data_IF_729159584612
#
_entry.id   IF_729159584612
#
_cell.length_a   1.000
_cell.length_b   1.000
_cell.length_c   1.000
_cell.angle_alpha   90.00
_cell.angle_beta   90.00
_cell.angle_gamma   90.00
#
_symmetry.space_group_name_H-M   'P 1'
#
loop_
_entity.id
_entity.type
_entity.pdbx_description
1 polymer ?
#
# COMPACT_ATOMS: atom_id res chain seq x y z
N UNK A 1 16.19 -6.24 8.50
CA UNK A 1 16.06 -5.09 9.60
C UNK A 1 14.37 -5.45 9.94
N UNK A 2 14.26 -5.73 11.75
CA UNK A 2 13.22 -5.37 12.40
C UNK A 2 12.58 -4.55 12.39
N UNK A 3 11.16 -4.40 12.40
CA UNK A 3 10.55 -3.22 12.88
C UNK A 3 10.29 -3.06 14.36
N UNK A 4 10.29 -1.73 14.68
CA UNK A 4 9.98 -1.72 16.45
C UNK A 4 8.56 -1.08 16.03
N UNK A 5 7.78 -1.82 17.04
CA UNK A 5 6.20 -2.08 17.10
C UNK A 5 6.30 -0.67 18.03
N UNK A 6 7.43 -0.85 19.39
CA UNK A 6 7.61 0.25 20.15
C UNK A 6 8.58 0.73 20.06
N UNK A 7 8.77 2.29 20.04
CA UNK A 7 9.52 3.15 20.37
C UNK A 7 8.97 4.22 21.25
N UNK A 8 10.15 4.15 22.02
CA UNK A 8 9.73 4.65 23.69
C UNK A 8 10.84 6.10 24.09
N UNK A 9 10.55 7.03 23.39
CA UNK A 9 11.44 8.16 23.67
C UNK A 9 10.58 9.02 25.23
N UNK A 10 11.52 10.36 25.93
CA UNK A 10 10.98 10.72 27.02
C UNK A 10 10.07 11.51 26.28
N UNK A 11 9.60 12.06 25.14
CA UNK A 11 8.60 12.73 25.13
C UNK A 11 7.17 12.01 24.38
N UNK A 12 7.31 10.44 24.31
CA UNK A 12 6.41 10.56 23.72
C UNK A 12 6.54 8.75 23.42
N UNK A 13 6.00 7.80 22.16
CA UNK A 13 6.10 6.54 21.91
C UNK A 13 5.68 6.66 20.44
N UNK A 14 6.53 5.89 19.84
CA UNK A 14 6.03 5.72 18.11
C UNK A 14 5.92 4.05 17.80
N UNK A 15 5.52 3.66 16.64
CA UNK A 15 6.18 2.66 15.64
C UNK A 15 6.98 2.55 15.03
N UNK A 16 8.25 2.31 14.45
CA UNK A 16 9.19 2.43 13.39
C UNK A 16 9.22 1.19 12.56
N UNK A 17 8.35 1.51 11.25
CA UNK A 17 8.75 0.56 10.36
C UNK A 17 9.96 1.08 9.57
N UNK A 18 11.11 -0.14 9.77
CA UNK A 18 12.25 -0.14 9.37
C UNK A 18 12.87 -1.25 8.22
N UNK A 19 11.83 -1.91 7.88
CA UNK A 19 12.05 -3.46 6.93
C UNK A 19 12.16 -2.84 5.68
N UNK A 20 11.94 -1.74 5.14
CA UNK A 20 11.21 -0.74 3.81
C UNK A 20 12.90 0.03 3.64
N UNK A 21 13.60 0.46 4.80
CA UNK A 21 14.97 0.95 4.29
C UNK A 21 16.04 0.33 3.02
N UNK A 22 16.24 -1.27 3.65
CA UNK A 22 16.98 -1.83 2.27
C UNK A 22 16.77 -1.91 0.85
N UNK A 23 15.44 -1.65 0.89
CA UNK A 23 14.92 -1.66 -0.46
C UNK A 23 14.63 -0.14 -1.07
N UNK A 24 14.21 0.56 -0.16
CA UNK A 24 13.40 2.14 -0.69
C UNK A 24 14.19 2.92 0.24
N UNK A 25 15.25 3.02 0.76
CA UNK A 25 15.81 3.80 2.06
C UNK A 25 14.76 4.77 2.68
N UNK A 26 13.58 4.53 2.93
CA UNK A 26 12.56 4.89 3.46
C UNK A 26 11.86 4.17 4.88
N UNK A 27 12.11 5.05 5.93
CA UNK A 27 11.39 4.32 6.88
C UNK A 27 10.30 5.13 7.31
N UNK A 28 9.06 4.72 8.18
CA UNK A 28 7.53 4.72 8.37
C UNK A 28 7.90 4.75 9.93
N UNK A 29 7.18 6.23 10.43
CA UNK A 29 7.00 6.32 11.90
C UNK A 29 5.89 7.00 12.23
N UNK A 30 4.91 6.33 13.15
CA UNK A 30 3.54 5.73 13.28
C UNK A 30 3.51 6.13 14.64
N UNK A 31 3.46 7.46 15.05
CA UNK A 31 3.34 8.49 16.41
C UNK A 31 1.95 7.72 16.91
N UNK A 32 1.91 7.28 17.89
CA UNK A 32 0.96 6.71 19.20
C UNK A 32 0.62 7.37 19.76
N UNK A 33 1.40 7.68 20.91
CA UNK A 33 0.82 9.35 22.09
C UNK A 33 1.87 10.25 21.89
N UNK A 34 1.92 11.39 22.46
CA UNK A 34 2.66 12.50 22.61
C UNK A 34 2.25 12.37 24.08
N UNK A 35 3.39 12.60 25.42
CA UNK A 35 3.53 13.12 26.31
C UNK A 35 3.67 14.68 26.61
N UNK A 36 5.14 14.83 25.93
CA UNK A 36 5.99 16.01 26.47
C UNK A 36 5.52 16.81 24.92
N UNK A 37 6.96 16.94 24.20
CA UNK A 37 7.32 17.81 23.25
C UNK A 37 7.15 17.26 22.18
N UNK A 38 6.43 16.92 20.89
CA UNK A 38 6.19 16.52 19.43
C UNK A 38 7.13 16.36 18.87
N UNK A 39 8.22 17.95 18.71
CA UNK A 39 9.26 17.70 18.18
C UNK A 39 10.16 17.24 18.84
N UNK A 40 10.21 16.86 19.69
CA UNK A 40 11.25 16.26 20.53
C UNK A 40 11.20 14.71 20.31
N UNK A 41 9.43 14.30 19.91
CA UNK A 41 9.57 12.42 19.86
C UNK A 41 9.99 12.44 18.33
N UNK A 42 10.06 13.34 17.81
CA UNK A 42 9.86 13.19 15.96
C UNK A 42 11.62 13.28 15.88
N UNK A 43 12.21 14.31 16.76
CA UNK A 43 13.99 14.68 16.79
C UNK A 43 14.48 12.77 16.78
N UNK A 44 14.20 12.11 18.29
CA UNK A 44 14.56 10.63 18.33
C UNK A 44 14.04 9.69 17.21
N UNK A 45 12.91 9.95 16.86
CA UNK A 45 12.47 8.86 16.05
C UNK A 45 13.28 8.78 14.74
N UNK A 46 13.57 10.59 14.22
CA UNK A 46 14.74 10.60 12.96
C UNK A 46 15.85 9.84 13.18
N UNK A 47 16.55 10.40 14.06
CA UNK A 47 17.94 10.27 14.74
C UNK A 47 17.86 8.44 14.65
N UNK A 48 17.11 8.20 15.39
CA UNK A 48 17.04 6.44 15.32
C UNK A 48 16.74 5.70 14.08
N UNK A 49 15.73 5.99 13.09
CA UNK A 49 15.40 5.93 11.93
C UNK A 49 17.09 6.51 10.53
N UNK A 50 17.84 7.68 10.92
CA UNK A 50 18.98 7.62 10.33
C UNK A 50 19.78 6.77 10.56
N UNK A 51 20.09 6.60 11.74
CA UNK A 51 21.45 6.02 12.01
C UNK A 51 20.91 4.59 11.48
N UNK A 52 20.08 3.94 11.33
CA UNK A 52 19.43 2.77 10.37
C UNK A 52 19.76 2.89 9.16
N UNK A 53 20.36 3.56 8.69
CA UNK A 53 20.09 4.19 6.80
C UNK A 53 19.05 4.64 6.25
N UNK A 54 17.86 5.39 6.99
CA UNK A 54 17.41 6.30 6.43
C UNK A 54 17.47 7.17 5.47
N UNK A 55 17.23 7.33 4.39
CA UNK A 55 17.36 8.47 3.36
C UNK A 55 15.91 8.95 3.48
N UNK A 56 14.47 8.87 3.52
CA UNK A 56 13.68 9.69 4.05
C UNK A 56 12.68 8.67 4.74
N UNK A 57 11.91 9.37 5.89
CA UNK A 57 10.94 9.36 6.68
C UNK A 57 9.65 10.00 6.73
N UNK A 58 8.87 9.32 6.58
CA UNK A 58 7.47 9.42 6.35
C UNK A 58 6.61 9.48 7.68
N UNK A 59 5.83 9.92 8.04
CA UNK A 59 5.23 10.23 9.18
C UNK A 59 3.57 9.76 9.43
N UNK A 60 2.88 9.33 10.12
CA UNK A 60 1.62 8.87 10.51
C UNK A 60 1.16 9.23 11.64
N UNK A 61 -0.24 8.74 12.15
CA UNK A 61 -0.75 8.79 13.74
C UNK A 61 -1.19 9.91 13.88
N UNK A 62 -1.24 10.32 15.77
CA UNK A 62 -1.42 10.59 16.46
C UNK A 62 -0.70 12.02 17.02
N UNK A 63 -0.03 12.90 15.78
CA UNK A 63 0.34 13.89 15.85
C UNK A 63 -0.09 14.96 14.91
N UNK A 64 0.27 16.62 15.26
CA UNK A 64 0.30 17.50 14.53
C UNK A 64 1.32 17.43 13.39
N UNK A 65 0.72 17.53 11.96
CA UNK A 65 1.43 17.35 11.00
C UNK A 65 1.04 18.34 10.00
N UNK A 66 0.27 19.91 10.83
CA UNK A 66 0.15 20.67 10.04
C UNK A 66 1.29 21.34 9.14
N UNK A 67 2.67 21.23 9.82
CA UNK A 67 3.57 21.89 8.98
C UNK A 67 4.53 21.05 7.94
N UNK A 68 3.75 19.76 8.23
CA UNK A 68 4.49 18.90 7.16
C UNK A 68 3.28 19.11 5.42
N UNK A 69 4.62 18.18 4.66
CA UNK A 69 3.62 17.80 3.41
C UNK A 69 2.96 16.79 3.33
N UNK A 70 1.75 16.75 2.70
CA UNK A 70 1.06 15.26 2.68
C UNK A 70 2.41 14.52 1.29
N UNK A 71 3.05 13.16 1.60
CA UNK A 71 3.45 12.17 0.85
C UNK A 71 2.64 11.20 0.23
N UNK A 72 1.73 10.52 0.88
CA UNK A 72 0.73 9.60 0.49
C UNK A 72 -0.90 9.79 1.42
N UNK A 73 -1.78 9.71 0.33
CA UNK A 73 -3.43 9.34 1.01
C UNK A 73 -3.68 8.13 0.53
N UNK A 74 -3.96 7.57 1.33
CA UNK A 74 -4.44 5.93 1.15
C UNK A 74 -6.96 6.57 1.23
N UNK A 75 -7.28 6.12 0.11
CA UNK A 75 -8.28 6.48 0.63
C UNK A 75 -9.41 4.98 -0.10
N UNK A 76 -10.38 4.90 0.87
CA UNK A 76 -10.95 3.74 0.36
C UNK A 76 -11.85 3.75 -1.44
N UNK A 77 -12.02 2.18 -1.85
CA UNK A 77 -12.48 2.77 -3.01
C UNK A 77 -13.45 1.21 -2.95
N UNK A 78 -14.83 1.51 -2.93
CA UNK A 78 -15.72 0.62 -2.92
C UNK A 78 -16.25 0.30 -4.24
N UNK A 79 -16.92 -1.24 -5.23
CA UNK A 79 -18.06 -1.12 -6.06
C UNK A 79 -19.12 -2.36 -5.61
N UNK A 80 -19.94 -2.03 -5.99
CA UNK A 80 -21.02 -3.86 -5.99
C UNK A 80 -20.25 -4.24 -6.98
N UNK A 81 -19.83 -6.16 -6.81
CA UNK A 81 -19.22 -7.15 -7.58
C UNK A 81 -20.38 -6.85 -9.47
N UNK A 82 -21.47 -6.97 -9.09
CA UNK A 82 -22.23 -6.90 -10.73
C UNK A 82 -22.12 -5.73 -11.20
N UNK A 83 -21.22 -4.83 -10.31
CA UNK A 83 -21.20 -3.40 -12.07
C UNK A 83 -20.00 -3.37 -12.60
N UNK A 84 -18.96 -4.72 -12.39
CA UNK A 84 -17.65 -4.65 -12.53
C UNK A 84 -17.80 -5.44 -14.15
N UNK A 85 -17.71 -5.60 -15.18
CA UNK A 85 -17.19 -5.58 -16.68
C UNK A 85 -16.70 -7.08 -16.54
N UNK A 86 -17.56 -8.27 -17.44
CA UNK A 86 -17.24 -9.25 -17.54
C UNK A 86 -15.36 -9.43 -18.27
N UNK A 87 -14.79 -9.63 -18.01
CA UNK A 87 -12.98 -10.32 -18.41
C UNK A 87 -13.04 -11.81 -18.83
N UNK A 88 -12.19 -11.46 -20.07
CA UNK A 88 -11.70 -13.51 -20.05
C UNK A 88 -10.65 -13.88 -19.77
N UNK A 89 -9.87 -12.74 -18.69
CA UNK A 89 -8.55 -12.86 -17.85
C UNK A 89 -8.78 -13.83 -17.08
N UNK A 90 -8.36 -14.64 -16.26
CA UNK A 90 -8.25 -15.34 -15.16
C UNK A 90 -7.36 -15.36 -14.19
N UNK A 91 -7.84 -15.22 -12.95
CA UNK A 91 -6.70 -15.30 -11.88
C UNK A 91 -6.71 -16.43 -11.10
N UNK A 92 -5.20 -16.95 -10.91
CA UNK A 92 -4.96 -18.27 -10.83
C UNK A 92 -3.92 -17.96 -9.03
N UNK A 93 -4.37 -18.53 -7.86
CA UNK A 93 -3.55 -18.73 -7.11
C UNK A 93 -2.33 -18.92 -7.12
N UNK A 94 -0.95 -18.53 -6.64
CA UNK A 94 0.04 -18.68 -6.68
C UNK A 94 0.59 -18.50 -5.33
N UNK A 95 2.02 -19.85 -5.44
CA UNK A 95 3.14 -19.80 -4.31
C UNK A 95 4.64 -19.25 -5.06
N UNK A 96 4.11 -19.14 -6.36
CA UNK A 96 5.68 -18.77 -7.10
C UNK A 96 6.52 -17.41 -6.68
N UNK A 97 7.44 -17.71 -5.96
CA UNK A 97 8.61 -16.47 -5.69
C UNK A 97 8.41 -15.25 -6.27
N UNK A 98 8.54 -15.61 -7.83
CA UNK A 98 8.49 -14.53 -8.82
C UNK A 98 7.22 -13.35 -8.34
N UNK A 99 5.96 -13.73 -7.90
CA UNK A 99 5.22 -13.01 -7.92
C UNK A 99 5.93 -11.83 -6.83
N UNK A 100 6.24 -12.34 -5.54
CA UNK A 100 6.71 -11.26 -4.66
C UNK A 100 7.80 -9.71 -5.46
N UNK A 101 8.72 -10.64 -6.20
CA UNK A 101 9.50 -10.09 -6.79
C UNK A 101 9.09 -8.68 -7.90
N UNK A 102 8.17 -9.30 -8.88
CA UNK A 102 7.26 -8.52 -9.82
C UNK A 102 6.17 -7.80 -9.09
N UNK A 103 5.82 -7.66 -7.74
CA UNK A 103 4.66 -6.97 -6.91
C UNK A 103 5.89 -5.91 -6.67
N UNK A 104 6.94 -6.05 -6.22
CA UNK A 104 8.07 -4.85 -5.23
C UNK A 104 8.66 -4.31 -6.60
N UNK A 105 8.49 -4.48 -7.36
CA UNK A 105 9.17 -4.12 -8.83
C UNK A 105 7.59 -2.86 -9.40
N UNK A 106 6.47 -3.51 -9.18
CA UNK A 106 5.25 -2.62 -10.03
C UNK A 106 4.76 -1.28 -8.86
N UNK A 107 5.35 -1.82 -7.40
CA UNK A 107 4.94 -0.86 -6.59
C UNK A 107 6.06 -0.27 -5.89
N UNK A 108 6.98 -0.34 -6.75
CA UNK A 108 8.52 0.38 -6.15
C UNK A 108 8.61 2.00 -6.06
N UNK A 109 7.12 2.68 -6.85
CA UNK A 109 7.57 3.69 -6.88
C UNK A 109 5.77 4.15 -5.92
N UNK A 110 5.21 3.17 -6.20
CA UNK A 110 3.64 4.13 -4.98
C UNK A 110 4.44 3.61 -3.48
N UNK A 111 4.13 5.12 -2.94
CA UNK A 111 4.36 5.50 -1.10
C UNK A 111 3.45 4.70 -0.65
N UNK A 112 4.18 4.06 0.66
CA UNK A 112 3.62 3.51 1.93
C UNK A 112 3.01 1.97 1.35
N UNK A 113 3.25 1.66 -0.34
CA UNK A 113 3.67 -0.08 -0.71
C UNK A 113 4.24 -0.75 0.22
N UNK A 114 3.58 -1.86 0.84
CA UNK A 114 4.49 -3.12 1.73
C UNK A 114 5.69 -3.67 0.55
N UNK A 115 6.54 -3.95 0.77
CA UNK A 115 7.70 -4.92 0.40
C UNK A 115 7.55 -6.46 0.79
N UNK A 116 7.41 -7.17 0.10
CA UNK A 116 7.31 -8.96 0.07
C UNK A 116 8.47 -9.09 -0.42
N UNK A 117 9.12 -9.95 0.72
CA UNK A 117 10.21 -11.57 1.04
C UNK A 117 9.76 -12.69 0.93
N UNK A 118 8.42 -12.72 0.73
CA UNK A 118 7.67 -14.11 0.39
C UNK A 118 6.82 -13.54 0.08
N UNK A 119 6.05 -15.17 -0.75
CA UNK A 119 4.25 -15.15 -1.59
C UNK A 119 3.69 -14.59 -0.40
N UNK A 120 2.73 -13.76 -0.18
CA UNK A 120 1.45 -13.65 0.83
C UNK A 120 0.09 -14.89 0.37
N UNK A 121 -0.11 -14.58 1.22
CA UNK A 121 -1.56 -15.78 1.20
C UNK A 121 -2.60 -15.03 0.37
N UNK A 122 -3.42 -15.00 -0.24
CA UNK A 122 -4.38 -14.61 -1.08
C UNK A 122 -3.70 -14.13 -2.66
N UNK A 123 -2.50 -14.65 -2.53
CA UNK A 123 -1.24 -13.72 -4.25
C UNK A 123 -1.79 -14.67 -5.04
N UNK A 124 -2.25 -13.89 -6.36
CA UNK A 124 -2.63 -14.36 -7.75
C UNK A 124 -1.79 -13.44 -8.91
N UNK A 125 -1.30 -14.92 -9.92
CA UNK A 125 -1.07 -13.73 -11.19
C UNK A 125 -2.37 -13.97 -11.91
N UNK A 126 -2.61 -12.77 -12.78
CA UNK A 126 -3.89 -13.07 -13.79
C UNK A 126 -2.90 -13.26 -15.07
N UNK A 127 -4.02 -14.30 -15.87
CA UNK A 127 -3.65 -14.13 -17.09
C UNK A 127 -4.59 -14.14 -18.16
N UNK A 128 -4.16 -13.83 -19.54
CA UNK A 128 -5.37 -14.03 -20.13
C UNK A 128 -4.82 -15.14 -21.61
N UNK A 129 -5.82 -16.30 -21.60
CA UNK A 129 -4.85 -17.27 -21.97
C UNK A 129 -3.84 -17.80 -21.57
N UNK A 130 -2.70 -18.01 -22.14
CA UNK A 130 -1.59 -18.21 -21.53
C UNK A 130 -0.43 -17.07 -21.20
N UNK A 131 -0.83 -16.41 -21.26
CA UNK A 131 0.08 -14.99 -21.32
C UNK A 131 -0.43 -14.24 -20.02
N UNK A 132 0.78 -14.15 -19.42
CA UNK A 132 0.92 -13.35 -18.10
C UNK A 132 0.38 -11.66 -18.20
N UNK A 133 -0.41 -11.39 -17.16
CA UNK A 133 -0.96 -10.06 -17.99
C UNK A 133 -1.08 -9.30 -16.68
N UNK A 134 -0.83 -9.95 -15.31
CA UNK A 134 -0.85 -8.89 -14.31
C UNK A 134 -0.78 -9.95 -12.88
N UNK A 135 -0.77 -9.26 -11.55
CA UNK A 135 -0.66 -10.10 -10.48
C UNK A 135 -1.67 -9.28 -9.72
N UNK A 136 -1.89 -10.02 -8.24
CA UNK A 136 -2.76 -8.97 -7.42
C UNK A 136 -2.54 -10.01 -6.31
N UNK A 137 -3.03 -9.23 -5.15
CA UNK A 137 -3.46 -10.23 -3.57
C UNK A 137 -5.10 -9.57 -3.03
N UNK A 138 -6.07 -11.05 -2.77
CA UNK A 138 -7.11 -10.71 -2.69
C UNK A 138 -7.27 -11.75 -0.72
N UNK A 139 -7.92 -10.35 0.07
CA UNK A 139 -7.39 -10.61 1.52
C UNK A 139 -9.10 -10.74 1.86
N UNK A 140 -10.27 -11.39 1.58
CA UNK A 140 -11.72 -11.36 1.96
C UNK A 140 -11.95 -10.84 0.83
N UNK A 141 -12.85 -9.60 1.53
CA UNK A 141 -13.79 -8.79 0.28
C UNK A 141 -12.88 -7.50 -0.17
N UNK A 142 -12.03 -7.73 -0.09
CA UNK A 142 -10.39 -6.52 0.07
C UNK A 142 -9.77 -6.86 -1.60
N UNK A 143 -9.62 -6.34 -2.98
CA UNK A 143 -8.39 -6.35 -3.23
C UNK A 143 -7.35 -5.33 -2.80
N UNK A 144 -5.99 -6.01 -2.10
CA UNK A 144 -4.92 -5.40 -1.10
C UNK A 144 -3.87 -5.18 -1.80
N UNK A 145 -3.90 -5.81 -2.95
CA UNK A 145 -2.81 -5.64 -4.56
C UNK A 145 -3.74 -5.90 -5.74
N UNK A 146 -3.12 -4.68 -6.99
CA UNK A 146 -3.97 -4.83 -7.97
C UNK A 146 -2.42 -4.32 -9.05
N UNK A 147 -1.71 -4.85 -9.87
CA UNK A 147 -1.00 -4.55 -10.80
C UNK A 147 -0.97 -5.11 -12.04
N UNK A 148 -0.46 -4.59 -13.09
CA UNK A 148 -0.89 -4.87 -14.85
C UNK A 148 0.92 -5.08 -15.14
N UNK A 149 1.52 -6.09 -15.68
CA UNK A 149 2.70 -6.06 -16.10
C UNK A 149 2.21 -6.06 -17.67
N UNK A 150 0.81 -5.89 -18.13
CA UNK A 150 1.08 -5.24 -19.91
C UNK A 150 -0.18 -3.88 -19.60
N UNK A 151 0.83 -2.98 -20.45
CA UNK A 151 -0.06 -1.56 -20.75
C UNK A 151 -1.13 -1.93 -20.86
N UNK A 152 -2.51 -1.02 -20.61
CA UNK A 152 -3.71 -1.19 -20.61
C UNK A 152 -4.75 -2.67 -19.75
N UNK A 153 -3.93 -3.32 -19.10
CA UNK A 153 -4.43 -4.37 -19.14
C UNK A 153 -5.07 -4.34 -17.39
N UNK A 154 -4.45 -3.21 -17.26
CA UNK A 154 -5.54 -3.11 -15.46
C UNK A 154 -6.53 -3.28 -15.05
N UNK A 155 -7.75 -3.11 -16.17
CA UNK A 155 -9.20 -3.25 -16.11
C UNK A 155 -9.13 -4.82 -16.02
N UNK A 156 -8.39 -5.60 -17.09
CA UNK A 156 -8.58 -7.10 -16.63
C UNK A 156 -8.12 -7.48 -15.97
N UNK A 157 -7.07 -7.19 -14.97
CA UNK A 157 -6.38 -7.93 -13.99
C UNK A 157 -7.18 -7.53 -12.87
N UNK A 158 -7.94 -6.36 -12.60
CA UNK A 158 -9.17 -5.81 -11.60
C UNK A 158 -10.22 -6.40 -11.59
N UNK A 159 -10.56 -7.39 -12.38
CA UNK A 159 -11.72 -7.71 -13.10
C UNK A 159 -11.59 -9.26 -12.53
N UNK A 160 -10.75 -10.01 -12.99
CA UNK A 160 -10.11 -10.89 -12.76
C UNK A 160 -10.23 -11.56 -11.47
N UNK A 161 -9.41 -10.75 -10.62
CA UNK A 161 -9.53 -11.00 -9.07
C UNK A 161 -10.84 -10.64 -8.27
N UNK A 162 -11.51 -9.47 -8.69
CA UNK A 162 -12.54 -9.09 -8.01
C UNK A 162 -13.68 -10.63 -8.21
N UNK A 163 -13.29 -11.48 -9.12
CA UNK A 163 -13.98 -12.63 -9.54
C UNK A 163 -14.04 -13.57 -8.56
N UNK A 164 -12.71 -13.32 -7.40
CA UNK A 164 -12.23 -13.94 -5.97
C UNK A 164 -13.00 -13.87 -5.33
N UNK A 165 -13.53 -12.34 -4.83
CA UNK A 165 -13.94 -11.89 -3.73
C UNK A 165 -15.40 -12.71 -3.66
N UNK A 166 -15.37 -13.26 -3.01
CA UNK A 166 -16.80 -13.84 -2.76
C UNK A 166 -18.48 -13.01 -2.35
N UNK A 167 -17.76 -11.77 -1.10
CA UNK A 167 -19.03 -10.83 -1.34
C UNK A 167 -19.67 -10.05 -2.56
N UNK A 168 -20.21 -9.19 -2.05
CA UNK A 168 -21.32 -8.48 -2.95
C UNK A 168 -20.98 -6.79 -3.15
N UNK A 169 -19.38 -6.54 -2.37
CA UNK A 169 -18.91 -5.36 -2.82
C UNK A 169 -17.28 -5.58 -2.57
N UNK A 170 -16.86 -5.14 -3.73
CA UNK A 170 -15.17 -5.09 -4.03
C UNK A 170 -14.47 -4.10 -3.18
N UNK A 171 -13.75 -3.59 -2.21
CA UNK A 171 -13.14 -3.03 -1.58
C UNK A 171 -11.31 -3.07 -2.20
N UNK A 172 -10.94 -1.70 -2.07
CA UNK A 172 -9.63 -1.54 -2.05
C UNK A 172 -9.30 -0.50 -1.62
N UNK A 173 -7.56 -0.01 -1.41
CA UNK A 173 -7.19 1.16 -1.09
C UNK A 173 -6.67 1.77 -2.27
N UNK A 174 -6.45 2.79 -2.50
CA UNK A 174 -6.07 3.78 -3.87
C UNK A 174 -5.37 5.02 -2.96
N UNK A 175 -3.59 4.87 -3.17
CA UNK A 175 -2.98 6.17 -3.19
C UNK A 175 -3.39 7.28 -3.60
N UNK A 176 -4.12 8.64 -3.51
CA UNK A 176 -4.26 9.89 -4.24
C UNK A 176 -3.34 9.89 -5.19
N UNK A 177 -2.76 9.84 -5.15
CA UNK A 177 -0.74 9.84 -6.04
C UNK A 177 -0.93 9.45 -7.12
N UNK A 178 -0.91 7.99 -7.32
CA UNK A 178 -1.14 7.04 -7.76
C UNK A 178 -2.66 7.09 -9.41
N UNK A 179 -2.11 8.26 -9.87
CA UNK A 179 -3.14 8.84 -11.09
C UNK A 179 -3.88 7.84 -12.26
N UNK A 180 -2.79 7.21 -12.34
CA UNK A 180 -3.53 5.77 -13.30
C UNK A 180 -4.78 4.75 -12.47
N UNK A 181 -3.90 4.35 -11.67
CA UNK A 181 -5.16 3.96 -10.71
C UNK A 181 -6.48 4.38 -10.50
N UNK A 182 -6.23 5.74 -9.91
CA UNK A 182 -7.26 6.79 -9.59
C UNK A 182 -8.62 7.02 -11.08
N UNK A 183 -7.85 6.98 -11.95
CA UNK A 183 -8.72 6.80 -12.87
C UNK A 183 -9.24 5.63 -14.04
N UNK A 184 -8.45 4.87 -13.35
CA UNK A 184 -9.30 3.33 -13.73
C UNK A 184 -10.09 2.94 -12.85
N UNK A 185 -10.24 3.00 -11.72
CA UNK A 185 -11.36 3.11 -10.34
C UNK A 185 -12.89 4.31 -10.98
N UNK A 186 -12.40 5.15 -11.11
CA UNK A 186 -13.70 6.38 -11.42
C UNK A 186 -13.86 5.78 -12.54
N UNK A 187 -13.22 5.27 -13.74
CA UNK A 187 -13.76 5.04 -15.13
C UNK A 187 -14.15 3.53 -15.07
N UNK A 188 -14.16 2.70 -13.65
CA UNK A 188 -15.14 1.50 -13.90
C UNK A 188 -16.39 1.84 -12.58
N UNK A 189 -16.38 3.17 -12.21
CA UNK A 189 -17.10 3.88 -11.10
C UNK A 189 -17.47 3.49 -9.64
N UNK A 190 -16.12 2.59 -9.44
CA UNK A 190 -16.04 2.77 -7.76
C UNK A 190 -16.15 3.96 -7.01
N UNK A 191 -16.66 4.01 -6.00
CA UNK A 191 -16.95 4.89 -5.22
C UNK A 191 -16.02 5.52 -4.21
N UNK A 192 -15.77 6.82 -3.89
CA UNK A 192 -14.43 7.16 -3.49
C UNK A 192 -15.07 6.88 -1.90
N UNK A 193 -14.79 6.76 -0.31
CA UNK A 193 -14.82 6.43 0.93
C UNK A 193 -14.20 7.11 1.59
N UNK A 194 -13.58 7.20 2.80
CA UNK A 194 -12.62 7.81 3.88
C UNK A 194 -11.55 7.57 3.32
N UNK A 195 -10.75 8.51 3.81
CA UNK A 195 -9.06 8.43 3.81
C UNK A 195 -8.62 7.37 5.51
N UNK A 196 -8.43 6.69 4.53
CA UNK A 196 -8.08 5.25 5.88
C UNK A 196 -6.59 5.70 6.38
N UNK A 197 -5.67 6.51 5.99
CA UNK A 197 -4.12 6.69 6.28
C UNK A 197 -3.44 7.89 5.22
N UNK A 198 -2.79 8.00 6.15
CA UNK A 198 -2.02 9.85 5.27
C UNK A 198 -0.88 9.52 5.90
N UNK A 199 0.14 9.93 5.05
CA UNK A 199 1.62 9.95 5.60
C UNK A 199 2.06 11.16 5.06
N UNK A 200 2.90 11.71 5.70
CA UNK A 200 3.58 13.06 5.96
C UNK A 200 5.25 13.22 5.76
N UNK A 201 5.67 13.89 4.58
CA UNK A 201 7.39 14.36 5.14
C UNK A 201 7.17 15.87 5.93
N UNK A 202 8.30 15.95 6.52
CA UNK A 202 9.03 17.16 6.43
C UNK A 202 9.66 18.03 5.86
N UNK A 203 8.91 19.23 5.81
CA UNK A 203 9.85 20.37 4.86
C UNK A 203 11.00 20.64 4.52
#
# INVERSE_FOLDING_TARGET
MNDLPFFTAADGMASLVLREIPRRGTAYVVVRCVFGSQEGLLRDCDSFCRSAGAIEILYSGNADFSGFSVAACLTERALPRECLPETAAAAVETKDSRWAELYNECFAAVPAARTYNAVPEGAYFVYDGKTLIGLGQVCGDEIAAVASLQKGRGRDCLCALAAKIEGSTVRLLCAEENLPAVRLYDSLGFSRGAVRERWYRRK
#
